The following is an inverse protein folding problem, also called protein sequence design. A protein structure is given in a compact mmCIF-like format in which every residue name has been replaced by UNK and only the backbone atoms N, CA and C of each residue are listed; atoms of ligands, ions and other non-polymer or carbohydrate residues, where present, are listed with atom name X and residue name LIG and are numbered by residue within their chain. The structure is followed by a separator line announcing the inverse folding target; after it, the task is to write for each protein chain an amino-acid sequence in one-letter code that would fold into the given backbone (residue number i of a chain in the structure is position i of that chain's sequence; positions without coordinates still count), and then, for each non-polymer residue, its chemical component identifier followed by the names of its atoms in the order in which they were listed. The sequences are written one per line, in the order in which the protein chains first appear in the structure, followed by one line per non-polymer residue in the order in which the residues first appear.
data_IF_447654354732
#
_entry.id   IF_447654354732
#
_cell.length_a   1.000
_cell.length_b   1.000
_cell.length_c   1.000
_cell.angle_alpha   90.00
_cell.angle_beta   90.00
_cell.angle_gamma   90.00
#
_symmetry.space_group_name_H-M   'P 1'
#
loop_
_entity.id
_entity.type
_entity.pdbx_description
1 polymer ?
#
# COMPACT_ATOMS: atom_id res chain seq x y z
N UNK A 1 -30.15 -7.72 -29.68
CA UNK A 1 -28.85 -6.58 -29.63
C UNK A 1 -27.86 -7.46 -30.14
N UNK A 2 -27.15 -6.50 -30.49
CA UNK A 2 -26.21 -7.01 -31.89
C UNK A 2 -24.82 -7.21 -30.98
N UNK A 3 -23.80 -7.98 -30.41
CA UNK A 3 -22.41 -8.02 -29.97
C UNK A 3 -22.07 -7.83 -31.59
N UNK A 4 -20.93 -6.44 -31.58
CA UNK A 4 -20.26 -5.71 -32.78
C UNK A 4 -19.44 -6.66 -33.12
N UNK A 5 -19.02 -7.96 -32.28
CA UNK A 5 -18.05 -9.16 -31.95
C UNK A 5 -19.05 -10.18 -32.12
N UNK A 6 -20.01 -10.03 -33.39
CA UNK A 6 -20.67 -11.72 -33.43
C UNK A 6 -20.44 -12.78 -33.35
N UNK A 7 -18.78 -13.25 -33.40
CA UNK A 7 -17.87 -14.27 -33.59
C UNK A 7 -16.74 -13.81 -32.63
N UNK A 8 -17.00 -14.63 -31.40
CA UNK A 8 -15.40 -14.79 -30.73
C UNK A 8 -15.07 -16.45 -30.61
N UNK A 9 -13.77 -16.38 -30.37
CA UNK A 9 -13.40 -18.04 -31.00
C UNK A 9 -12.00 -17.74 -29.46
N UNK A 10 -11.81 -18.32 -28.37
CA UNK A 10 -11.13 -18.25 -27.11
C UNK A 10 -10.05 -19.79 -27.89
N UNK A 11 -8.74 -19.73 -27.97
CA UNK A 11 -8.01 -20.76 -27.83
C UNK A 11 -6.88 -20.84 -26.78
N UNK A 12 -6.18 -21.91 -26.40
CA UNK A 12 -5.03 -21.86 -25.15
C UNK A 12 -3.53 -22.20 -26.54
N UNK A 13 -2.62 -21.80 -25.69
CA UNK A 13 -1.06 -21.96 -26.56
C UNK A 13 -0.35 -22.78 -25.23
N UNK A 14 0.51 -23.74 -25.14
CA UNK A 14 1.13 -23.94 -24.61
C UNK A 14 2.38 -23.90 -24.74
N UNK A 15 3.31 -23.29 -24.31
CA UNK A 15 4.52 -22.94 -24.57
C UNK A 15 5.50 -22.69 -23.36
N UNK A 16 6.09 -22.85 -23.86
CA UNK A 16 7.76 -23.00 -23.06
C UNK A 16 8.15 -22.09 -22.06
N UNK A 17 9.35 -22.56 -21.42
CA UNK A 17 9.89 -21.35 -20.27
C UNK A 17 10.32 -19.92 -21.31
N UNK A 18 10.47 -20.17 -22.48
CA UNK A 18 11.12 -18.80 -22.79
C UNK A 18 10.23 -18.00 -23.97
N UNK A 19 8.69 -18.41 -24.03
CA UNK A 19 7.34 -18.27 -24.86
C UNK A 19 7.79 -18.91 -26.06
N UNK A 20 8.36 -19.65 -26.43
CA UNK A 20 7.79 -20.31 -27.55
C UNK A 20 7.15 -21.63 -27.75
N UNK A 21 6.62 -21.72 -28.87
CA UNK A 21 4.87 -22.54 -29.24
C UNK A 21 5.38 -23.93 -29.11
N UNK A 22 4.63 -25.00 -27.93
CA UNK A 22 5.03 -26.11 -27.99
C UNK A 22 3.87 -27.04 -28.71
N UNK A 23 2.63 -26.10 -28.04
CA UNK A 23 1.40 -26.84 -28.76
C UNK A 23 0.12 -25.49 -29.20
N UNK A 24 -0.45 -25.87 -30.04
CA UNK A 24 -1.47 -24.80 -30.44
C UNK A 24 -2.53 -25.56 -30.91
N UNK A 25 -2.94 -26.84 -30.18
CA UNK A 25 -3.84 -27.63 -30.03
C UNK A 25 -4.88 -27.93 -29.17
N UNK A 26 -4.59 -27.12 -28.33
CA UNK A 26 -5.37 -27.22 -26.60
C UNK A 26 -7.06 -26.80 -26.87
N UNK A 27 -7.99 -27.58 -26.52
CA UNK A 27 -9.31 -27.42 -27.09
C UNK A 27 -9.59 -26.58 -25.85
N UNK A 28 -9.67 -25.18 -25.68
CA UNK A 28 -10.20 -24.62 -24.29
C UNK A 28 -11.82 -24.51 -24.04
N UNK A 29 -12.32 -25.13 -23.17
CA UNK A 29 -13.65 -25.62 -22.42
C UNK A 29 -14.36 -24.49 -21.56
N UNK A 30 -13.90 -23.31 -21.26
CA UNK A 30 -13.69 -22.61 -20.43
C UNK A 30 -12.67 -22.04 -19.38
N UNK A 31 -13.18 -20.93 -18.48
CA UNK A 31 -12.46 -20.27 -17.70
C UNK A 31 -12.32 -19.03 -17.58
N UNK A 32 -10.90 -18.25 -17.08
CA UNK A 32 -11.05 -16.55 -17.24
C UNK A 32 -9.53 -16.23 -16.85
N UNK A 33 -9.53 -14.90 -17.39
CA UNK A 33 -8.41 -14.18 -16.27
C UNK A 33 -9.13 -13.17 -15.87
N UNK A 34 -8.33 -13.72 -14.20
CA UNK A 34 -8.75 -12.19 -13.43
C UNK A 34 -6.95 -11.18 -13.60
N UNK A 35 -7.65 -9.97 -13.36
CA UNK A 35 -6.40 -8.68 -13.31
C UNK A 35 -7.03 -8.05 -11.50
N UNK A 36 -5.87 -8.17 -10.91
CA UNK A 36 -5.84 -7.44 -9.80
C UNK A 36 -5.23 -6.53 -9.25
N UNK A 37 -4.77 -5.08 -9.82
CA UNK A 37 -3.94 -4.52 -9.66
C UNK A 37 -3.71 -3.72 -8.12
N UNK A 38 -5.27 -4.09 -6.93
CA UNK A 38 -5.17 -3.54 -5.54
C UNK A 38 -4.00 -4.57 -5.00
N UNK A 39 -3.67 -5.65 -5.24
CA UNK A 39 -2.80 -6.68 -4.63
C UNK A 39 -0.96 -7.51 -4.64
N UNK A 40 -0.76 -5.79 -5.96
CA UNK A 40 1.23 -6.14 -6.24
C UNK A 40 1.59 -6.75 -5.17
N UNK A 41 1.38 -6.79 -4.05
CA UNK A 41 2.68 -7.17 -2.93
C UNK A 41 2.64 -8.38 -2.58
N UNK A 42 2.35 -9.41 -2.82
CA UNK A 42 1.94 -10.69 -2.32
C UNK A 42 1.82 -11.58 -3.42
N UNK A 43 1.03 -11.37 -4.52
CA UNK A 43 -0.04 -12.06 -5.22
C UNK A 43 0.47 -11.33 -6.57
N UNK A 44 0.04 -12.13 -8.00
CA UNK A 44 0.40 -11.76 -9.48
C UNK A 44 -0.69 -11.14 -9.52
N UNK A 45 -0.44 -9.93 -10.73
CA UNK A 45 -1.42 -8.96 -10.91
C UNK A 45 -2.42 -10.03 -11.75
N UNK A 46 -2.10 -10.50 -12.55
CA UNK A 46 -2.84 -11.67 -13.09
C UNK A 46 -3.51 -12.69 -12.90
N UNK A 47 -3.91 -13.16 -12.89
CA UNK A 47 -4.39 -15.00 -12.92
C UNK A 47 -5.01 -15.59 -13.83
N UNK A 48 -4.97 -16.96 -14.16
CA UNK A 48 -5.96 -17.62 -15.07
C UNK A 48 -6.43 -18.38 -15.05
N UNK A 49 -7.30 -19.43 -15.10
CA UNK A 49 -7.95 -20.50 -14.73
C UNK A 49 -8.65 -21.10 -16.15
N UNK A 50 -7.80 -22.20 -16.87
CA UNK A 50 -8.12 -22.95 -17.71
C UNK A 50 -9.02 -24.40 -17.74
N UNK A 51 -9.89 -24.44 -18.24
CA UNK A 51 -10.53 -25.75 -18.45
C UNK A 51 -10.45 -26.40 -19.49
N UNK A 52 -9.52 -27.50 -19.93
CA UNK A 52 -9.05 -27.87 -21.32
C UNK A 52 -9.08 -29.29 -21.21
N UNK A 53 -9.93 -29.67 -22.82
CA UNK A 53 -9.70 -31.02 -22.61
C UNK A 53 -8.40 -31.57 -23.65
N UNK A 54 -7.87 -32.25 -22.97
CA UNK A 54 -6.48 -33.29 -23.32
C UNK A 54 -5.96 -34.74 -23.36
N UNK A 55 -6.85 -35.11 -24.48
CA UNK A 55 -7.27 -36.27 -24.62
C UNK A 55 -5.96 -37.55 -25.14
N UNK A 56 -5.15 -36.53 -25.76
CA UNK A 56 -3.79 -37.17 -26.23
C UNK A 56 -2.75 -36.79 -25.28
N UNK A 57 -3.21 -35.88 -23.86
CA UNK A 57 -1.84 -35.58 -22.89
C UNK A 57 -0.83 -34.61 -23.36
N UNK A 58 -1.02 -34.04 -24.37
CA UNK A 58 0.05 -32.98 -24.91
C UNK A 58 0.46 -32.04 -23.99
N UNK A 59 -0.53 -31.59 -22.45
CA UNK A 59 0.42 -30.93 -21.42
C UNK A 59 1.46 -31.29 -21.04
N UNK A 60 1.47 -32.51 -21.08
CA UNK A 60 2.75 -33.55 -20.62
C UNK A 60 3.53 -32.33 -19.14
N UNK A 61 2.30 -32.02 -18.58
CA UNK A 61 2.69 -31.46 -17.13
C UNK A 61 2.31 -32.82 -15.90
N UNK A 62 3.71 -33.02 -15.13
CA UNK A 62 3.95 -33.73 -14.31
C UNK A 62 2.63 -33.57 -13.46
N UNK A 63 1.83 -34.25 -13.43
CA UNK A 63 0.66 -34.25 -12.50
C UNK A 63 1.14 -34.63 -10.89
N UNK A 64 1.95 -36.08 -10.42
CA UNK A 64 2.72 -36.69 -9.83
C UNK A 64 3.97 -35.72 -9.03
N UNK A 65 3.62 -34.95 -8.20
CA UNK A 65 4.52 -34.49 -6.93
C UNK A 65 4.94 -32.90 -7.21
N UNK A 66 3.81 -32.26 -6.66
CA UNK A 66 4.38 -30.76 -6.00
C UNK A 66 5.54 -30.60 -5.06
N UNK A 67 6.61 -31.43 -4.78
CA UNK A 67 7.68 -31.14 -3.60
C UNK A 67 8.81 -31.04 -4.24
N UNK A 68 9.06 -30.67 -5.77
CA UNK A 68 10.31 -30.42 -6.41
C UNK A 68 9.91 -28.12 -6.53
N UNK A 69 10.36 -27.43 -6.26
CA UNK A 69 10.43 -26.08 -6.79
C UNK A 69 10.80 -25.94 -8.00
N UNK A 70 11.44 -26.69 -8.79
CA UNK A 70 11.51 -27.32 -10.50
C UNK A 70 10.88 -26.86 -11.54
N UNK A 71 9.50 -27.29 -11.18
CA UNK A 71 8.47 -27.42 -12.34
C UNK A 71 7.63 -26.03 -12.35
N UNK A 72 7.37 -25.39 -11.40
CA UNK A 72 6.42 -24.41 -11.56
C UNK A 72 6.47 -23.10 -12.55
N UNK A 73 7.54 -23.16 -13.65
CA UNK A 73 7.83 -22.56 -14.45
C UNK A 73 8.49 -22.51 -15.61
N UNK A 74 8.52 -24.00 -15.80
CA UNK A 74 9.25 -24.97 -17.43
C UNK A 74 8.07 -24.66 -18.47
N UNK A 75 6.92 -24.64 -18.22
CA UNK A 75 5.73 -24.26 -19.36
C UNK A 75 4.47 -22.88 -18.79
N UNK A 76 4.37 -22.33 -19.94
CA UNK A 76 3.24 -21.15 -20.15
C UNK A 76 2.38 -22.09 -21.06
N UNK A 77 0.79 -21.33 -20.39
CA UNK A 77 0.20 -21.75 -20.94
C UNK A 77 -0.42 -19.62 -21.61
N UNK A 78 -0.56 -19.45 -22.60
CA UNK A 78 -1.32 -18.20 -23.36
C UNK A 78 -2.89 -18.34 -23.85
N UNK A 79 -3.80 -17.19 -23.47
CA UNK A 79 -5.05 -17.41 -23.51
C UNK A 79 -5.09 -16.24 -24.98
N UNK A 80 -5.84 -16.63 -25.89
CA UNK A 80 -5.86 -15.66 -27.36
C UNK A 80 -7.81 -15.93 -27.53
N UNK A 81 -7.46 -14.66 -27.49
CA UNK A 81 -8.89 -14.55 -28.07
C UNK A 81 -8.65 -14.13 -29.17
N UNK A 82 -9.79 -14.77 -30.47
CA UNK A 82 -9.86 -14.00 -31.73
C UNK A 82 -11.22 -13.36 -31.93
N UNK A 83 -11.40 -12.45 -32.38
CA UNK A 83 -12.19 -10.93 -32.75
C UNK A 83 -12.51 -11.37 -34.40
N UNK A 84 -13.92 -11.66 -34.79
CA UNK A 84 -14.09 -11.51 -36.44
C UNK A 84 -14.43 -9.80 -36.41
N UNK A 85 -13.59 -9.34 -37.19
CA UNK A 85 -14.02 -7.77 -37.18
C UNK A 85 -14.56 -7.56 -38.61
N UNK A 86 -16.17 -7.40 -39.09
CA UNK A 86 -16.68 -7.25 -40.11
C UNK A 86 -16.34 -6.10 -41.44
N UNK A 87 -15.99 -5.25 -40.72
CA UNK A 87 -15.35 -4.31 -41.38
C UNK A 87 -14.00 -4.44 -42.11
N UNK A 88 -13.09 -5.37 -41.59
CA UNK A 88 -11.79 -5.69 -42.19
C UNK A 88 -12.00 -7.15 -42.80
N UNK A 89 -13.20 -8.46 -42.82
CA UNK A 89 -13.25 -9.51 -43.13
C UNK A 89 -12.70 -10.34 -42.69
N UNK A 90 -12.35 -9.99 -41.49
CA UNK A 90 -10.62 -10.67 -40.84
C UNK A 90 -10.66 -11.14 -39.39
N UNK A 91 -10.03 -12.21 -39.01
CA UNK A 91 -10.20 -12.25 -37.87
C UNK A 91 -8.69 -11.54 -37.01
N UNK A 92 -8.92 -10.90 -36.00
CA UNK A 92 -7.87 -10.38 -34.93
C UNK A 92 -7.23 -11.35 -33.67
N UNK A 93 -5.84 -11.33 -33.46
CA UNK A 93 -5.91 -12.38 -32.27
C UNK A 93 -5.46 -11.50 -31.01
N UNK A 94 -6.36 -11.58 -30.10
CA UNK A 94 -6.05 -10.87 -28.81
C UNK A 94 -5.38 -11.12 -27.97
N UNK A 95 -4.08 -11.62 -27.32
CA UNK A 95 -3.54 -11.86 -26.13
C UNK A 95 -3.89 -12.10 -24.96
N UNK A 96 -4.69 -12.41 -23.98
CA UNK A 96 -5.32 -12.24 -22.58
C UNK A 96 -4.26 -12.44 -21.66
N UNK A 97 -3.76 -13.06 -21.87
CA UNK A 97 -2.87 -13.98 -20.74
C UNK A 97 -1.54 -14.60 -21.12
N UNK A 98 -0.17 -14.42 -20.64
CA UNK A 98 0.47 -15.74 -21.00
C UNK A 98 1.19 -15.68 -19.27
N UNK A 99 1.24 -16.96 -19.07
CA UNK A 99 1.81 -17.05 -17.70
C UNK A 99 2.21 -18.44 -17.82
N UNK A 100 3.54 -18.69 -16.27
CA UNK A 100 3.39 -19.94 -15.96
C UNK A 100 2.26 -20.76 -15.30
N UNK A 101 2.19 -22.02 -15.37
CA UNK A 101 1.07 -22.98 -14.33
C UNK A 101 1.95 -23.53 -13.06
N UNK A 102 0.91 -23.20 -12.36
CA UNK A 102 1.21 -23.23 -10.63
C UNK A 102 0.18 -24.77 -10.43
N UNK A 103 -1.01 -24.76 -10.43
CA UNK A 103 -1.75 -25.74 -10.13
C UNK A 103 -2.37 -26.84 -11.01
N UNK A 104 -1.89 -27.30 -11.91
CA UNK A 104 -2.22 -28.27 -12.87
C UNK A 104 -3.33 -29.85 -12.10
N UNK A 105 -4.91 -29.51 -11.99
CA UNK A 105 -5.59 -30.50 -11.65
C UNK A 105 -6.36 -31.39 -13.01
N UNK A 106 -6.32 -33.03 -13.08
CA UNK A 106 -7.00 -33.46 -14.24
C UNK A 106 -7.78 -34.65 -13.40
N UNK A 107 -9.05 -34.37 -14.01
CA UNK A 107 -10.31 -35.47 -13.94
C UNK A 107 -10.82 -36.44 -15.62
N UNK A 108 -9.59 -37.23 -15.73
CA UNK A 108 -9.83 -38.09 -17.04
C UNK A 108 -9.48 -37.34 -17.87
N UNK A 109 -9.78 -37.09 -19.13
CA UNK A 109 -9.38 -35.95 -20.33
C UNK A 109 -9.07 -34.76 -19.97
N UNK A 110 -10.87 -34.26 -19.00
CA UNK A 110 -10.40 -32.86 -18.36
C UNK A 110 -9.02 -32.37 -17.55
N UNK A 111 -9.08 -31.87 -17.46
CA UNK A 111 -7.67 -30.43 -17.23
C UNK A 111 -7.95 -29.26 -16.94
N UNK A 112 -7.74 -29.08 -15.64
CA UNK A 112 -7.84 -27.69 -14.98
C UNK A 112 -6.64 -27.12 -14.78
N UNK A 113 -6.19 -26.11 -14.67
CA UNK A 113 -4.84 -25.85 -14.84
C UNK A 113 -4.93 -24.21 -14.55
N UNK A 114 -4.66 -23.99 -12.95
CA UNK A 114 -4.43 -22.44 -12.62
C UNK A 114 -2.93 -21.81 -12.87
N UNK A 115 -3.07 -20.78 -13.74
CA UNK A 115 -1.43 -19.87 -13.92
C UNK A 115 -1.95 -18.76 -13.13
N UNK A 116 -0.12 -18.48 -13.07
CA UNK A 116 0.38 -16.98 -12.66
C UNK A 116 0.35 -16.49 -13.65
N UNK A 117 0.18 -15.13 -13.88
CA UNK A 117 0.70 -13.95 -14.77
C UNK A 117 2.40 -13.97 -14.67
N UNK A 118 2.78 -13.56 -15.74
CA UNK A 118 4.36 -13.57 -15.83
C UNK A 118 5.33 -12.98 -15.15
N UNK A 119 4.59 -12.10 -14.31
CA UNK A 119 4.97 -11.15 -13.59
C UNK A 119 5.38 -12.15 -11.95
N UNK A 120 4.62 -13.01 -11.74
CA UNK A 120 5.15 -14.52 -10.60
C UNK A 120 6.18 -14.93 -10.71
N UNK A 121 6.93 -14.69 -11.72
CA UNK A 121 8.44 -15.12 -11.76
C UNK A 121 9.80 -14.17 -10.70
N UNK A 122 8.62 -12.91 -10.14
CA UNK A 122 9.28 -11.75 -9.91
C UNK A 122 8.89 -11.60 -8.31
N UNK A 123 7.87 -12.40 -8.11
CA UNK A 123 7.23 -12.11 -6.74
C UNK A 123 8.36 -13.03 -5.71
N UNK A 124 8.86 -14.04 -6.24
CA UNK A 124 9.56 -14.81 -4.80
C UNK A 124 10.89 -14.18 -4.55
N UNK A 125 11.75 -13.82 -3.37
CA UNK A 125 12.79 -13.75 -2.86
C UNK A 125 14.22 -13.62 -3.41
N UNK A 126 15.41 -13.06 -4.19
CA UNK A 126 15.64 -12.98 -4.52
C UNK A 126 17.65 -13.89 -4.44
N UNK A 127 17.40 -14.23 -3.29
CA UNK A 127 18.14 -15.27 -2.70
C UNK A 127 18.63 -16.80 -3.99
N UNK A 128 17.66 -16.72 -4.03
CA UNK A 128 17.59 -18.21 -5.46
C UNK A 128 17.97 -17.75 -6.67
N UNK A 129 18.28 -16.28 -6.76
CA UNK A 129 18.57 -16.11 -8.61
C UNK A 129 19.72 -15.01 -8.78
N UNK A 130 19.70 -13.98 -7.71
CA UNK A 130 21.14 -13.30 -7.85
C UNK A 130 21.95 -12.59 -6.49
N UNK A 131 23.31 -11.67 -6.67
CA UNK A 131 24.30 -11.00 -5.62
C UNK A 131 23.51 -9.74 -5.86
N UNK A 132 23.77 -9.04 -4.66
CA UNK A 132 23.10 -7.68 -4.72
C UNK A 132 24.27 -6.97 -5.38
N UNK A 133 23.33 -6.19 -6.24
CA UNK A 133 24.05 -5.52 -7.50
C UNK A 133 23.59 -4.31 -7.31
N UNK A 134 24.31 -2.43 -7.53
CA UNK A 134 23.77 -1.36 -7.18
C UNK A 134 24.22 -0.72 -9.20
N UNK A 135 23.25 0.04 -9.14
CA UNK A 135 23.62 0.97 -10.32
C UNK A 135 23.99 2.57 -9.78
N UNK A 136 24.58 3.17 -10.05
CA UNK A 136 25.16 5.08 -9.98
C UNK A 136 23.76 5.59 -10.33
N UNK A 137 24.14 7.11 -9.65
CA UNK A 137 23.00 7.83 -9.84
C UNK A 137 23.23 8.38 -11.35
N UNK A 138 22.33 8.91 -12.37
CA UNK A 138 22.17 9.13 -13.70
C UNK A 138 21.87 8.22 -14.84
N UNK A 139 21.98 7.30 -13.97
CA UNK A 139 21.50 5.77 -14.92
C UNK A 139 19.87 5.73 -15.14
N UNK A 140 19.53 5.70 -16.85
CA UNK A 140 18.45 5.56 -17.02
C UNK A 140 17.60 4.68 -16.49
N UNK A 141 16.71 5.22 -16.07
CA UNK A 141 15.56 3.88 -14.89
C UNK A 141 15.14 3.00 -15.92
N UNK A 142 14.74 3.37 -16.72
CA UNK A 142 13.95 2.28 -18.04
C UNK A 142 15.39 1.15 -17.94
N UNK A 143 16.75 1.52 -18.39
CA UNK A 143 17.54 0.43 -18.44
C UNK A 143 17.86 -0.15 -16.91
N UNK A 144 17.79 0.50 -16.23
CA UNK A 144 18.17 -0.35 -14.59
C UNK A 144 17.08 -1.32 -14.82
N UNK A 145 15.17 -0.98 -15.06
CA UNK A 145 14.79 -2.18 -14.66
C UNK A 145 14.89 -3.14 -15.65
N UNK A 146 14.80 -3.06 -16.88
CA UNK A 146 14.98 -3.79 -17.92
C UNK A 146 16.50 -4.60 -17.64
N UNK A 147 17.49 -4.34 -17.01
CA UNK A 147 18.57 -5.02 -17.07
C UNK A 147 18.41 -5.90 -15.46
N UNK A 148 17.38 -5.24 -14.69
CA UNK A 148 17.17 -6.34 -13.66
C UNK A 148 15.82 -7.47 -13.82
N UNK A 149 15.33 -7.24 -14.94
CA UNK A 149 14.30 -8.05 -15.87
C UNK A 149 15.31 -9.19 -16.58
N UNK A 150 16.35 -9.01 -17.43
CA UNK A 150 16.93 -9.74 -18.11
C UNK A 150 17.72 -10.27 -17.58
N UNK A 151 18.34 -10.32 -16.10
CA UNK A 151 19.33 -10.90 -15.09
C UNK A 151 18.66 -12.13 -14.76
N UNK A 152 17.18 -11.77 -14.79
CA UNK A 152 16.37 -13.11 -14.42
C UNK A 152 15.78 -13.77 -15.64
N UNK A 153 16.48 -13.50 -16.75
CA UNK A 153 15.74 -14.10 -17.98
C UNK A 153 15.18 -14.15 -18.81
N UNK A 154 14.40 -12.74 -18.49
CA UNK A 154 13.09 -12.14 -19.55
C UNK A 154 13.53 -11.55 -21.01
N UNK A 155 12.93 -12.00 -21.82
CA UNK A 155 13.75 -11.05 -23.17
C UNK A 155 12.80 -10.18 -23.97
N UNK A 156 11.03 -10.10 -23.48
CA UNK A 156 10.13 -9.28 -24.00
C UNK A 156 9.66 -7.90 -23.36
N UNK A 157 10.08 -6.75 -23.85
CA UNK A 157 10.39 -5.43 -23.23
C UNK A 157 9.82 -4.72 -24.55
N UNK A 158 8.77 -4.08 -23.96
CA UNK A 158 7.71 -2.94 -24.28
C UNK A 158 7.97 -1.59 -23.79
N UNK A 159 9.57 -1.02 -23.58
CA UNK A 159 9.34 0.22 -22.84
C UNK A 159 9.31 1.40 -23.99
N UNK A 160 8.60 2.23 -23.55
CA UNK A 160 8.76 3.58 -24.28
C UNK A 160 9.69 4.33 -23.48
N UNK A 161 10.83 4.75 -24.33
CA UNK A 161 12.11 5.45 -24.22
C UNK A 161 11.14 6.47 -22.76
N UNK A 162 11.68 6.41 -21.38
CA UNK A 162 11.81 7.90 -20.44
C UNK A 162 12.88 8.14 -20.38
N UNK A 163 13.08 9.73 -20.77
CA UNK A 163 14.56 10.14 -20.03
C UNK A 163 14.84 10.40 -19.26
N UNK A 164 14.04 9.98 -17.83
CA UNK A 164 14.55 10.11 -16.53
C UNK A 164 15.68 9.08 -15.89
N UNK A 165 16.07 9.61 -15.14
CA UNK A 165 17.46 9.10 -14.74
C UNK A 165 17.39 9.19 -13.10
N UNK A 166 18.29 7.72 -12.45
CA UNK A 166 17.95 7.91 -11.15
C UNK A 166 18.63 8.88 -10.25
N UNK A 167 18.21 9.63 -9.36
CA UNK A 167 18.75 10.57 -8.73
C UNK A 167 19.65 10.39 -7.62
N UNK A 168 19.43 8.97 -7.27
CA UNK A 168 20.68 8.73 -6.53
C UNK A 168 20.91 7.24 -6.62
N UNK A 169 22.14 6.75 -6.20
CA UNK A 169 22.71 5.35 -6.44
C UNK A 169 21.36 4.43 -6.12
N UNK A 170 20.75 3.43 -6.61
CA UNK A 170 20.23 2.92 -6.54
C UNK A 170 20.74 1.47 -6.22
N UNK A 171 20.69 0.58 -4.83
CA UNK A 171 21.10 -0.75 -4.64
C UNK A 171 19.80 -1.60 -4.56
N UNK A 172 19.93 -2.74 -4.97
CA UNK A 172 18.98 -4.29 -4.53
C UNK A 172 19.77 -5.02 -3.24
N UNK A 173 19.02 -5.63 -2.62
CA UNK A 173 19.11 -6.63 -1.83
C UNK A 173 18.87 -8.00 -2.26
N UNK A 174 19.18 -8.91 -1.94
CA UNK A 174 18.58 -10.21 -1.82
C UNK A 174 17.21 -10.69 -1.53
N UNK A 175 16.56 -9.92 -0.11
CA UNK A 175 15.78 -9.97 0.39
C UNK A 175 15.21 -9.48 0.70
N UNK A 176 14.96 -8.45 -0.65
CA UNK A 176 13.69 -7.48 -1.13
C UNK A 176 13.07 -8.79 -2.59
N UNK A 177 11.54 -8.10 -2.81
CA UNK A 177 11.23 -8.79 -3.52
C UNK A 177 10.82 -7.74 -5.03
N UNK A 178 11.75 -8.25 -5.57
CA UNK A 178 12.35 -7.92 -7.33
C UNK A 178 11.54 -6.65 -7.70
N UNK A 179 10.04 -7.24 -8.06
CA UNK A 179 8.74 -6.96 -8.71
C UNK A 179 8.58 -5.41 -7.99
N UNK A 180 8.14 -5.41 -6.61
CA UNK A 180 7.60 -4.19 -6.37
C UNK A 180 8.68 -3.09 -6.45
N UNK A 181 10.43 -3.51 -6.03
CA UNK A 181 11.34 -2.87 -6.02
C UNK A 181 11.08 -1.63 -7.51
N UNK A 182 11.16 -2.63 -8.89
CA UNK A 182 10.78 -2.17 -10.45
C UNK A 182 9.56 -1.25 -10.54
N UNK A 183 8.42 -1.84 -9.80
CA UNK A 183 7.27 -0.95 -10.00
C UNK A 183 7.60 0.16 -9.32
N UNK A 184 8.22 0.59 -8.21
CA UNK A 184 8.50 1.61 -7.29
C UNK A 184 8.97 2.67 -8.12
N UNK A 185 10.49 1.82 -8.67
CA UNK A 185 11.54 2.75 -9.41
C UNK A 185 10.49 2.99 -10.88
N UNK A 186 9.67 2.60 -11.43
CA UNK A 186 9.01 3.24 -12.65
C UNK A 186 7.71 4.29 -12.14
N UNK A 187 7.57 4.11 -10.85
CA UNK A 187 6.54 5.21 -10.15
C UNK A 187 7.48 6.39 -10.24
N UNK A 188 8.75 6.20 -10.01
CA UNK A 188 9.24 7.18 -9.38
C UNK A 188 9.93 8.24 -10.47
N UNK A 189 9.27 7.61 -11.59
CA UNK A 189 9.28 8.86 -12.96
C UNK A 189 8.29 8.74 -13.49
N UNK A 190 6.74 8.79 -13.01
CA UNK A 190 5.57 8.66 -13.21
C UNK A 190 5.16 7.64 -14.43
N UNK A 191 5.27 6.36 -14.72
CA UNK A 191 5.68 5.31 -15.67
C UNK A 191 4.88 4.04 -14.40
N UNK A 192 4.47 3.67 -15.43
CA UNK A 192 3.20 2.21 -14.82
C UNK A 192 4.20 0.88 -15.39
N UNK A 193 4.63 0.59 -14.42
CA UNK A 193 5.53 -1.57 -15.32
C UNK A 193 4.35 -2.25 -15.01
N UNK A 194 3.90 -3.07 -15.85
CA UNK A 194 3.18 -4.18 -16.02
C UNK A 194 3.73 -5.14 -17.01
N UNK A 195 3.18 -6.68 -16.60
CA UNK A 195 3.23 -7.45 -17.90
C UNK A 195 1.64 -7.30 -18.88
N UNK A 196 1.90 -7.54 -19.80
CA UNK A 196 0.57 -7.39 -20.99
C UNK A 196 -0.03 -9.13 -21.00
N UNK A 197 -1.03 -8.98 -21.44
CA UNK A 197 -1.59 -10.41 -22.25
C UNK A 197 -0.70 -10.59 -23.15
N UNK A 198 0.65 -10.69 -23.51
CA UNK A 198 1.46 -11.01 -24.47
C UNK A 198 2.48 -12.12 -23.33
N UNK A 199 2.63 -11.87 -21.87
CA UNK A 199 3.66 -11.96 -21.50
C UNK A 199 5.02 -10.94 -21.91
N UNK A 200 4.41 -9.74 -22.19
CA UNK A 200 5.27 -8.93 -22.49
C UNK A 200 5.68 -7.81 -21.20
N UNK A 201 7.02 -7.48 -20.96
CA UNK A 201 6.42 -6.47 -19.74
C UNK A 201 6.88 -4.70 -20.44
N UNK A 202 5.69 -3.85 -20.00
CA UNK A 202 5.77 -2.84 -20.87
C UNK A 202 5.91 -1.77 -19.62
N UNK A 203 6.30 -0.93 -20.01
CA UNK A 203 6.44 0.52 -19.10
C UNK A 203 6.33 1.87 -19.93
N UNK A 204 5.23 2.35 -19.60
CA UNK A 204 4.19 3.10 -20.10
C UNK A 204 3.82 4.07 -19.49
N UNK A 205 4.15 5.45 -20.24
CA UNK A 205 2.83 6.63 -19.28
C UNK A 205 1.85 6.35 -18.02
N UNK A 206 1.63 6.79 -17.18
CA UNK A 206 0.60 6.26 -16.13
C UNK A 206 -0.76 7.11 -16.97
N UNK A 207 -1.76 5.89 -17.53
CA UNK A 207 -3.06 6.80 -18.32
C UNK A 207 -3.95 7.62 -17.35
N UNK A 208 -3.87 9.00 -18.67
CA UNK A 208 -4.54 9.72 -18.04
C UNK A 208 -6.03 9.73 -19.29
N UNK A 209 -6.01 9.38 -20.28
CA UNK A 209 -7.35 9.97 -21.14
C UNK A 209 -7.41 8.26 -20.70
N UNK A 210 -8.84 8.40 -20.42
CA UNK A 210 -9.69 7.17 -21.22
C UNK A 210 -9.49 6.67 -22.51
N UNK A 211 -8.85 5.22 -22.48
CA UNK A 211 -9.03 4.39 -22.90
C UNK A 211 -10.09 3.81 -23.88
N UNK A 212 -11.25 3.91 -23.20
CA UNK A 212 -12.76 3.23 -23.52
C UNK A 212 -13.58 3.80 -22.64
N UNK A 213 -15.24 3.85 -23.34
CA UNK A 213 -16.33 4.50 -22.79
C UNK A 213 -17.16 3.60 -22.59
N UNK A 214 -17.73 3.28 -21.82
CA UNK A 214 -18.95 1.99 -21.37
C UNK A 214 -19.87 3.10 -21.25
N UNK A 215 -21.14 2.79 -22.05
CA UNK A 215 -22.35 3.71 -22.54
C UNK A 215 -23.48 2.80 -22.12
N UNK A 216 -24.65 3.19 -21.66
CA UNK A 216 -25.93 3.01 -21.32
C UNK A 216 -26.71 3.28 -22.97
N UNK A 217 -27.35 2.27 -23.35
CA UNK A 217 -28.64 2.26 -24.47
C UNK A 217 -28.99 1.27 -25.09
N UNK A 218 -29.54 1.53 -26.11
CA UNK A 218 -29.35 0.39 -27.27
C UNK A 218 -28.25 -0.59 -27.98
N UNK A 219 -27.36 0.30 -27.68
CA UNK A 219 -25.98 -0.21 -28.33
C UNK A 219 -24.71 -0.06 -26.67
N UNK A 220 -25.85 -0.48 -26.29
CA UNK A 220 -24.85 -0.43 -24.72
C UNK A 220 -23.86 -1.70 -24.84
N UNK A 221 -22.65 -1.72 -24.19
CA UNK A 221 -21.52 -2.15 -23.79
C UNK A 221 -22.01 -2.88 -22.43
N UNK A 222 -22.95 -2.21 -21.62
CA UNK A 222 -23.11 -2.60 -20.05
C UNK A 222 -24.58 -3.46 -20.51
N UNK A 223 -24.20 -4.98 -19.80
CA UNK A 223 -24.98 -6.12 -19.91
C UNK A 223 -25.72 -6.06 -18.63
N UNK A 224 -25.55 -4.88 -17.30
CA UNK A 224 -26.26 -4.84 -16.07
C UNK A 224 -25.98 -3.09 -16.11
N UNK A 225 -27.00 -2.66 -14.97
CA UNK A 225 -26.56 -1.49 -14.37
C UNK A 225 -25.97 -1.56 -13.19
N UNK A 226 -24.65 -0.73 -13.53
CA UNK A 226 -23.05 -0.50 -12.27
C UNK A 226 -24.51 -0.45 -10.84
N UNK A 227 -23.86 -1.50 -10.37
CA UNK A 227 -23.97 -1.18 -9.02
C UNK A 227 -22.73 -0.70 -8.09
N UNK A 228 -23.53 0.47 -7.47
CA UNK A 228 -23.02 1.22 -6.60
C UNK A 228 -23.05 0.63 -5.32
N UNK A 229 -21.81 0.10 -4.63
CA UNK A 229 -21.70 -0.54 -3.51
C UNK A 229 -20.55 0.61 -2.54
N UNK A 230 -21.14 1.33 -1.21
CA UNK A 230 -20.85 2.21 -0.45
C UNK A 230 -19.90 1.79 0.52
N UNK A 231 -18.81 1.49 0.36
CA UNK A 231 -18.00 0.56 1.45
C UNK A 231 -17.64 1.79 2.64
N UNK A 232 -18.50 1.76 3.99
CA UNK A 232 -18.28 2.81 5.01
C UNK A 232 -17.30 2.35 5.85
N UNK A 233 -16.99 0.39 5.56
CA UNK A 233 -15.90 -0.01 6.81
C UNK A 233 -14.64 0.77 5.90
N UNK A 234 -14.24 1.23 5.52
CA UNK A 234 -12.84 1.66 4.91
C UNK A 234 -12.68 3.21 5.37
N UNK A 235 -14.00 3.87 5.97
CA UNK A 235 -13.79 5.15 6.53
C UNK A 235 -13.32 5.77 7.65
N UNK A 236 -12.37 6.25 7.63
CA UNK A 236 -11.09 6.68 8.65
C UNK A 236 -11.88 8.32 8.76
N UNK A 237 -12.13 8.27 10.38
CA UNK A 237 -12.55 9.55 11.32
C UNK A 237 -11.79 10.15 11.89
N UNK A 238 -10.33 9.88 11.81
CA UNK A 238 -8.99 10.44 12.32
C UNK A 238 -7.83 10.06 11.45
N UNK A 239 -6.83 10.89 11.55
CA UNK A 239 -5.83 10.79 10.98
C UNK A 239 -4.61 11.60 11.88
N UNK A 240 -3.69 10.79 11.79
CA UNK A 240 -2.56 10.96 12.82
C UNK A 240 -1.31 10.64 11.79
N UNK A 241 -0.84 11.96 11.98
CA UNK A 241 0.83 11.97 11.36
C UNK A 241 2.00 12.16 12.05
N UNK A 242 2.87 11.11 12.08
CA UNK A 242 4.32 11.02 12.85
C UNK A 242 5.46 11.42 11.93
N UNK A 243 6.53 12.59 12.75
CA UNK A 243 7.15 12.98 11.89
C UNK A 243 8.66 12.03 13.07
N UNK A 244 9.76 12.28 12.07
CA UNK A 244 10.89 12.16 12.50
C UNK A 244 11.28 12.53 14.02
N UNK A 245 11.72 14.00 14.07
CA UNK A 245 12.06 14.97 14.51
C UNK A 245 11.40 14.45 16.33
N UNK A 246 12.38 14.54 17.07
CA UNK A 246 12.66 13.92 18.83
C UNK A 246 12.75 15.60 19.29
N UNK A 247 11.54 16.00 19.85
CA UNK A 247 11.55 16.93 20.69
C UNK A 247 11.82 16.98 22.03
N UNK A 248 12.96 17.24 22.37
CA UNK A 248 13.12 17.04 23.71
C UNK A 248 12.42 17.55 24.26
N UNK A 249 11.34 16.76 25.24
CA UNK A 249 10.12 17.20 26.18
C UNK A 249 10.53 16.80 27.62
N UNK A 250 10.76 17.77 28.66
CA UNK A 250 10.81 17.71 29.43
C UNK A 250 9.99 16.85 30.64
N UNK A 251 9.90 15.43 30.53
CA UNK A 251 8.78 14.73 31.55
C UNK A 251 8.64 15.72 32.23
N UNK A 252 6.88 15.79 32.56
CA UNK A 252 5.95 16.32 33.77
C UNK A 252 6.25 15.31 34.25
N UNK A 253 6.43 14.65 36.10
CA UNK A 253 6.24 13.68 36.27
C UNK A 253 5.49 14.16 37.95
N UNK A 254 4.59 15.20 37.78
CA UNK A 254 3.53 15.43 38.85
C UNK A 254 3.38 17.03 39.10
N UNK A 255 2.54 17.40 40.05
CA UNK A 255 2.27 18.44 40.84
C UNK A 255 2.60 18.34 42.42
N UNK A 256 3.57 18.37 43.16
CA UNK A 256 3.68 18.88 44.12
C UNK A 256 2.90 20.00 44.85
N UNK A 257 1.67 19.73 45.85
CA UNK A 257 0.99 20.16 46.76
C UNK A 257 1.18 19.88 48.01
N UNK A 258 2.15 20.67 48.68
CA UNK A 258 2.42 20.26 50.42
C UNK A 258 1.43 21.34 51.27
N UNK A 259 0.94 20.70 51.83
CA UNK A 259 0.06 21.43 52.97
C UNK A 259 0.97 22.43 53.78
N UNK A 260 0.33 23.57 54.34
CA UNK A 260 1.52 24.23 55.44
C UNK A 260 1.53 24.28 56.57
N UNK A 261 1.11 22.96 57.00
CA UNK A 261 1.76 22.00 58.41
C UNK A 261 2.50 21.04 57.96
N UNK A 262 2.75 20.85 56.64
CA UNK A 262 3.83 19.29 56.49
C UNK A 262 5.36 20.63 56.29
N UNK A 263 5.27 21.62 55.88
CA UNK A 263 6.46 22.40 55.42
C UNK A 263 7.27 22.86 56.99
N UNK A 264 6.67 23.09 57.87
CA UNK A 264 7.69 22.82 59.05
C UNK A 264 8.30 22.03 59.53
N UNK A 265 7.71 21.07 59.34
CA UNK A 265 8.37 19.72 59.76
C UNK A 265 9.92 18.67 59.30
N UNK A 266 9.34 19.17 57.52
CA UNK A 266 10.35 18.72 56.58
C UNK A 266 11.34 19.34 56.19
N UNK A 267 12.84 18.70 56.96
CA UNK A 267 13.76 18.98 56.57
C UNK A 267 14.37 18.82 55.57
N UNK A 268 13.86 17.65 54.36
CA UNK A 268 14.44 17.50 53.49
C UNK A 268 13.34 16.92 52.28
N UNK A 269 13.59 17.26 50.88
CA UNK A 269 12.43 16.21 49.96
C UNK A 269 13.72 15.54 49.09
N UNK A 270 13.00 14.35 49.10
CA UNK A 270 13.53 12.98 48.43
C UNK A 270 13.21 12.87 47.34
N UNK A 271 14.42 13.72 45.77
CA UNK A 271 13.94 13.71 44.71
C UNK A 271 14.70 12.63 43.58
N UNK A 272 13.98 12.11 43.10
CA UNK A 272 14.83 11.06 41.94
C UNK A 272 15.76 11.85 41.56
N UNK A 273 17.13 11.29 41.29
CA UNK A 273 18.70 11.83 40.56
C UNK A 273 17.98 12.21 39.21
N UNK A 274 18.16 13.46 39.20
CA UNK A 274 18.00 14.14 37.98
C UNK A 274 16.25 14.92 37.87
N UNK A 275 15.54 15.48 39.13
CA UNK A 275 14.44 15.67 39.55
C UNK A 275 14.82 17.16 39.14
N UNK A 276 14.06 18.31 38.44
CA UNK A 276 14.25 19.77 38.24
C UNK A 276 13.26 20.22 38.97
N UNK A 277 13.54 21.43 39.68
CA UNK A 277 12.29 21.99 40.75
C UNK A 277 12.17 23.52 39.94
N UNK A 278 11.02 23.38 39.65
CA UNK A 278 10.55 24.86 38.41
C UNK A 278 9.53 25.49 39.62
N UNK A 279 9.47 26.61 40.37
CA UNK A 279 8.67 27.58 40.98
C UNK A 279 8.04 28.53 40.00
N UNK A 280 6.45 28.41 40.27
CA UNK A 280 5.57 29.34 40.11
C UNK A 280 5.40 30.68 40.45
N UNK A 281 6.49 32.05 40.58
CA UNK A 281 5.78 33.03 40.45
C UNK A 281 6.13 34.35 39.55
N UNK A 282 5.61 34.90 39.07
CA UNK A 282 6.30 35.96 38.60
C UNK A 282 7.44 36.24 37.51
N UNK A 283 7.44 35.03 37.09
CA UNK A 283 8.21 35.34 35.64
C UNK A 283 9.36 35.20 35.76
N UNK A 284 10.23 34.65 36.44
CA UNK A 284 11.53 34.28 36.75
C UNK A 284 12.09 32.92 36.81
N UNK A 285 13.00 31.94 36.03
CA UNK A 285 13.53 31.02 36.14
C UNK A 285 14.42 30.97 36.88
N UNK A 286 14.43 30.15 38.19
CA UNK A 286 15.95 30.41 38.93
C UNK A 286 16.29 28.65 39.26
N UNK A 287 17.02 28.86 38.17
CA UNK A 287 17.88 27.23 38.07
C UNK A 287 18.89 26.94 38.92
N UNK A 288 18.43 25.99 39.76
CA UNK A 288 19.35 25.25 41.20
C UNK A 288 20.33 24.31 40.30
N UNK A 289 21.45 25.13 40.11
CA UNK A 289 23.03 24.06 39.38
C UNK A 289 23.69 23.86 40.47
N UNK A 290 23.83 22.78 41.09
CA UNK A 290 24.64 22.77 42.14
C UNK A 290 26.42 21.25 41.20
N UNK A 291 27.16 22.00 40.54
CA UNK A 291 28.11 21.20 40.38
C UNK A 291 29.19 21.03 41.49
N UNK A 292 29.31 19.64 41.95
CA UNK A 292 30.10 19.22 42.84
C UNK A 292 29.61 17.94 43.66
N UNK A 293 30.82 16.77 44.00
CA UNK A 293 30.51 16.09 45.05
C UNK A 293 30.22 16.67 46.40
N UNK A 294 29.42 16.23 47.40
CA UNK A 294 29.39 16.75 48.84
C UNK A 294 30.33 16.46 49.73
N UNK A 295 30.93 17.00 50.34
CA UNK A 295 32.47 16.49 51.68
C UNK A 295 31.19 15.50 52.37
N UNK A 296 32.66 14.44 52.50
CA UNK A 296 32.57 13.34 53.45
C UNK A 296 32.20 12.95 54.26
N UNK A 297 31.58 14.19 55.17
CA UNK A 297 31.72 14.42 56.73
C UNK A 297 29.80 14.16 57.49
N UNK A 298 29.09 13.70 56.27
CA UNK A 298 27.52 13.86 57.23
C UNK A 298 27.05 12.28 56.97
N UNK A 299 27.73 11.60 57.48
CA UNK A 299 27.60 9.89 57.73
C UNK A 299 26.84 9.82 59.26
N UNK A 300 25.76 10.40 59.70
CA UNK A 300 25.56 9.87 61.08
C UNK A 300 24.20 9.80 61.62
N UNK A 301 23.10 10.16 60.35
CA UNK A 301 21.39 9.42 60.41
C UNK A 301 21.10 8.46 59.59
N UNK A 302 20.55 7.13 60.78
CA UNK A 302 20.09 6.01 59.84
C UNK A 302 18.93 6.06 59.15
N UNK A 303 18.85 6.20 57.98
CA UNK A 303 17.17 6.37 56.94
C UNK A 303 17.95 5.55 55.75
N UNK A 304 16.83 4.62 55.76
CA UNK A 304 17.39 3.70 54.19
C UNK A 304 17.37 4.73 52.96
N UNK A 305 18.81 4.42 52.32
CA UNK A 305 18.94 4.54 51.45
C UNK A 305 18.67 4.11 50.16
N UNK A 306 17.92 4.70 49.85
CA UNK A 306 17.30 4.14 48.06
C UNK A 306 18.35 4.76 47.31
N UNK A 307 19.34 3.59 46.46
CA UNK A 307 20.31 4.61 45.28
C UNK A 307 19.62 4.87 44.01
N UNK A 308 20.02 6.10 43.96
CA UNK A 308 19.64 6.95 43.04
C UNK A 308 18.89 7.76 43.15
N UNK A 309 18.92 8.37 44.52
CA UNK A 309 17.68 9.49 44.93
C UNK A 309 18.81 10.50 45.72
N UNK A 310 18.18 11.97 45.51
CA UNK A 310 19.04 13.22 46.01
C UNK A 310 18.07 13.44 47.18
N UNK A 311 18.55 14.06 48.12
CA UNK A 311 18.49 15.01 49.48
C UNK A 311 18.90 16.38 49.19
N UNK A 312 17.68 17.35 48.85
CA UNK A 312 17.70 19.08 48.91
C UNK A 312 17.66 19.40 50.39
N UNK A 313 17.97 20.15 50.80
CA UNK A 313 17.84 20.64 51.98
C UNK A 313 17.05 21.99 51.22
N UNK A 314 15.72 21.82 52.11
CA UNK A 314 14.78 22.87 51.63
C UNK A 314 15.82 24.24 52.26
N UNK A 315 15.99 24.41 53.07
CA UNK A 315 16.81 25.89 53.77
C UNK A 315 17.75 26.62 52.07
N UNK A 316 18.28 25.69 51.91
CA UNK A 316 19.00 26.19 50.61
C UNK A 316 17.77 26.68 49.60
N UNK A 317 17.06 26.81 49.19
CA UNK A 317 16.05 26.52 48.44
C UNK A 317 14.85 27.77 48.30
N UNK A 318 14.82 27.80 49.61
CA UNK A 318 13.42 28.90 49.90
C UNK A 318 14.48 30.34 50.04
N UNK A 319 14.59 31.36 49.21
CA UNK A 319 14.52 32.28 49.16
C UNK A 319 13.64 32.65 50.18
N UNK A 320 13.90 34.03 50.66
CA UNK A 320 13.29 34.51 51.69
C UNK A 320 12.05 35.17 51.61
N UNK A 321 11.74 35.53 50.27
CA UNK A 321 10.62 36.35 49.78
C UNK A 321 9.89 34.87 48.92
N UNK A 322 9.59 34.17 49.27
CA UNK A 322 8.73 33.43 48.86
C UNK A 322 7.46 32.88 49.34
N UNK A 323 5.91 33.75 48.95
CA UNK A 323 5.03 33.10 49.58
C UNK A 323 4.63 31.48 50.22
N UNK A 324 4.58 31.39 51.37
CA UNK A 324 3.98 30.01 51.88
C UNK A 324 2.85 29.30 51.24
N UNK A 325 3.41 28.60 50.87
CA UNK A 325 1.66 28.03 49.98
C UNK A 325 1.72 27.60 48.24
N UNK A 326 2.87 28.57 47.70
CA UNK A 326 2.80 28.46 46.26
C UNK A 326 3.23 26.77 45.54
N UNK A 327 2.46 26.40 44.70
CA UNK A 327 2.52 24.96 44.42
C UNK A 327 3.88 25.36 43.49
N UNK A 328 4.32 23.97 43.47
CA UNK A 328 5.83 24.14 42.27
C UNK A 328 5.43 22.47 41.40
N UNK A 329 6.58 22.99 40.76
CA UNK A 329 6.04 21.60 39.62
C UNK A 329 7.56 21.01 39.35
N UNK A 330 7.17 19.77 39.57
CA UNK A 330 8.92 18.57 39.48
C UNK A 330 8.94 18.14 38.08
N UNK A 331 10.02 18.18 37.52
CA UNK A 331 10.31 17.49 35.80
C UNK A 331 11.31 17.01 36.18
N UNK A 332 11.36 15.63 35.14
CA UNK A 332 12.88 14.91 34.62
C UNK A 332 13.86 15.13 34.08
N UNK A 333 15.05 15.64 34.18
CA UNK A 333 16.13 15.69 33.40
C UNK A 333 16.25 15.34 32.32
N UNK A 334 15.92 14.01 32.43
CA UNK A 334 15.84 13.09 31.23
C UNK A 334 15.41 13.53 30.15
N UNK A 335 15.39 14.27 29.23
CA UNK A 335 15.18 14.42 27.98
C UNK A 335 14.35 13.69 27.38
N UNK A 336 12.81 13.48 27.07
CA UNK A 336 12.11 12.28 26.71
C UNK A 336 12.17 12.45 25.04
N UNK A 337 12.63 11.26 24.51
CA UNK A 337 12.26 11.86 22.91
C UNK A 337 11.07 11.37 22.38
N UNK A 338 10.59 12.50 22.16
CA UNK A 338 8.73 12.33 21.41
C UNK A 338 8.63 12.64 20.14
N UNK A 339 8.35 11.45 19.37
CA UNK A 339 7.74 12.30 18.08
C UNK A 339 7.06 12.98 18.12
N UNK A 340 7.30 13.99 17.08
CA UNK A 340 6.61 15.14 16.56
C UNK A 340 5.08 14.17 16.51
N UNK A 341 3.84 14.73 16.69
CA UNK A 341 2.84 14.20 16.16
C UNK A 341 1.42 15.32 15.74
N UNK A 342 0.80 14.97 14.84
CA UNK A 342 -0.57 15.50 14.09
C UNK A 342 -1.50 15.15 14.27
N UNK A 343 -2.68 15.33 14.57
CA UNK A 343 -3.76 14.65 14.86
C UNK A 343 -5.28 15.83 14.42
N UNK A 344 -5.53 15.00 13.20
CA UNK A 344 -6.92 15.81 13.07
C UNK A 344 -8.35 14.53 13.10
N UNK A 345 -9.47 15.03 13.66
CA UNK A 345 -10.70 13.84 13.43
C UNK A 345 -11.77 14.93 13.19
N UNK A 346 -12.30 13.99 12.61
CA UNK A 346 -13.75 14.41 12.11
C UNK A 346 -15.29 14.86 13.30
N UNK A 347 -15.46 16.23 13.33
CA UNK A 347 -16.57 16.51 14.69
C UNK A 347 -17.88 15.17 14.68
N UNK A 348 -18.28 15.05 15.90
CA UNK A 348 -18.98 14.27 16.09
C UNK A 348 -20.59 14.39 15.27
N UNK A 349 -20.49 15.93 14.69
CA UNK A 349 -21.96 15.72 13.88
C UNK A 349 -21.78 15.10 12.44
N UNK A 350 -20.35 14.79 11.98
CA UNK A 350 -19.66 14.33 10.45
C UNK A 350 -21.05 12.65 10.49
N UNK A 351 -21.29 12.30 9.29
CA UNK A 351 -21.73 11.47 9.13
C UNK A 351 -20.81 10.67 8.98
N UNK A 352 -19.33 10.90 8.64
CA UNK A 352 -18.23 9.45 8.62
C UNK A 352 -17.62 9.26 10.34
N UNK A 353 -18.35 10.36 11.06
CA UNK A 353 -17.43 10.56 12.46
C UNK A 353 -17.73 9.33 13.78
N UNK A 354 -16.64 8.79 13.99
CA UNK A 354 -17.02 7.63 14.98
C UNK A 354 -18.45 7.49 16.04
N UNK A 355 -19.17 8.60 16.19
CA UNK A 355 -20.19 8.79 16.53
C UNK A 355 -21.72 8.30 15.74
N UNK A 356 -21.48 8.69 14.25
CA UNK A 356 -22.44 8.38 13.22
C UNK A 356 -21.75 6.72 13.01
N UNK A 357 -20.81 6.36 12.88
CA UNK A 357 -20.92 5.39 12.45
C UNK A 357 -20.49 3.64 13.30
N UNK A 358 -20.20 3.89 14.40
CA UNK A 358 -19.94 2.99 15.48
C UNK A 358 -20.73 3.14 16.83
N UNK A 359 -21.53 4.15 17.04
CA UNK A 359 -22.25 4.88 18.16
C UNK A 359 -20.95 5.22 19.07
N UNK A 360 -19.93 6.01 18.62
CA UNK A 360 -18.84 6.30 19.14
C UNK A 360 -17.73 5.36 19.76
N UNK A 361 -18.06 4.16 19.75
CA UNK A 361 -16.94 3.16 20.38
C UNK A 361 -15.79 3.28 19.46
N UNK A 362 -15.44 2.99 18.45
CA UNK A 362 -14.33 2.99 17.69
C UNK A 362 -13.87 3.93 16.64
N UNK A 363 -12.63 4.29 17.20
CA UNK A 363 -11.76 5.73 16.06
C UNK A 363 -11.35 5.03 15.03
N UNK A 364 -11.41 5.00 13.59
CA UNK A 364 -10.77 4.20 12.59
C UNK A 364 -9.74 5.54 12.50
N UNK A 365 -8.42 5.38 13.04
CA UNK A 365 -7.36 6.09 13.11
C UNK A 365 -6.57 5.66 11.34
N UNK A 366 -6.63 6.41 10.41
CA UNK A 366 -5.09 6.66 9.60
C UNK A 366 -3.83 7.01 10.39
N UNK A 367 -2.25 6.78 10.24
CA UNK A 367 -1.19 6.56 10.78
C UNK A 367 -0.37 7.08 9.28
N UNK A 368 0.56 7.84 9.73
CA UNK A 368 1.46 8.49 8.67
C UNK A 368 2.47 8.99 8.96
N UNK A 369 3.35 7.77 8.31
CA UNK A 369 4.80 8.09 8.89
C UNK A 369 5.65 9.53 7.67
N UNK A 370 6.00 10.71 8.37
CA UNK A 370 6.45 11.85 7.44
C UNK A 370 7.94 12.07 7.75
N UNK A 371 8.97 11.25 7.99
CA UNK A 371 10.06 11.54 8.52
C UNK A 371 10.45 13.36 8.36
N UNK A 372 10.56 13.73 7.12
CA UNK A 372 10.55 14.93 7.07
C UNK A 372 9.89 16.43 7.49
N UNK A 373 9.07 15.76 8.51
CA UNK A 373 8.24 16.76 9.61
C UNK A 373 8.80 16.49 10.47
N UNK A 374 8.95 17.71 10.81
CA UNK A 374 9.59 18.28 11.91
C UNK A 374 9.40 19.40 12.90
N UNK A 375 7.92 19.94 13.05
CA UNK A 375 7.34 20.60 13.61
C UNK A 375 5.87 20.42 13.79
N UNK A 376 5.13 20.44 15.06
CA UNK A 376 3.77 19.87 15.49
C UNK A 376 2.83 20.37 14.85
N UNK A 377 3.18 21.61 14.49
CA UNK A 377 2.07 22.66 13.45
C UNK A 377 2.28 22.00 12.01
N UNK A 378 3.20 21.87 11.35
CA UNK A 378 3.29 20.74 10.24
C UNK A 378 2.29 19.92 10.05
N UNK A 379 2.60 18.76 11.08
CA UNK A 379 2.00 17.40 11.51
C UNK A 379 0.37 17.60 11.46
N UNK A 380 0.33 18.83 12.07
CA UNK A 380 -0.94 18.66 12.34
C UNK A 380 -2.25 19.47 10.72
N UNK A 381 -1.37 20.35 10.29
CA UNK A 381 -1.84 20.23 8.73
C UNK A 381 -1.86 19.46 7.62
N UNK A 382 -1.03 19.16 8.07
CA UNK A 382 -0.84 17.88 7.29
C UNK A 382 -1.97 17.05 7.16
N UNK A 383 -2.09 16.56 8.53
CA UNK A 383 -3.36 15.81 8.88
C UNK A 383 -4.70 16.13 8.65
N UNK A 384 -5.25 17.26 8.96
CA UNK A 384 -6.33 18.07 8.28
C UNK A 384 -5.89 18.26 6.98
N UNK A 385 -5.51 18.73 6.45
CA UNK A 385 -5.15 18.66 4.86
C UNK A 385 -5.54 17.06 4.47
N UNK A 386 -5.36 15.87 4.78
CA UNK A 386 -5.48 14.45 4.72
C UNK A 386 -6.64 13.95 4.83
N UNK A 387 -7.66 14.16 6.46
CA UNK A 387 -8.36 14.33 6.81
C UNK A 387 -9.43 15.04 6.00
N UNK A 388 -9.26 16.55 5.26
CA UNK A 388 -10.35 16.92 4.33
C UNK A 388 -10.19 16.11 2.78
N UNK A 389 -8.78 15.30 2.38
CA UNK A 389 -8.84 14.62 1.25
C UNK A 389 -9.92 13.02 1.61
N UNK A 390 -10.08 13.13 3.09
CA UNK A 390 -10.88 11.60 3.30
C UNK A 390 -12.45 11.79 3.24
N UNK A 391 -12.65 12.96 3.83
CA UNK A 391 -13.86 13.29 3.87
C UNK A 391 -14.42 13.89 2.90
N UNK A 392 -13.63 14.42 1.99
CA UNK A 392 -14.13 14.34 0.58
C UNK A 392 -14.23 13.33 -0.28
N UNK A 393 -14.00 12.14 0.21
CA UNK A 393 -14.04 10.83 -0.72
C UNK A 393 -14.62 9.65 0.39
N UNK A 394 -15.90 9.25 -0.24
CA UNK A 394 -16.83 8.01 0.39
C UNK A 394 -16.11 7.63 -1.22
N UNK A 395 -15.20 6.50 -0.75
CA UNK A 395 -15.20 4.98 -1.92
C UNK A 395 -16.32 4.69 -2.40
N UNK A 396 -16.55 4.55 -3.28
CA UNK A 396 -18.01 3.92 -4.42
C UNK A 396 -17.08 2.82 -4.87
N UNK A 397 -17.17 1.45 -4.48
CA UNK A 397 -17.29 0.30 -5.45
C UNK A 397 -18.26 0.00 -6.57
N UNK A 398 -17.68 0.28 -7.90
CA UNK A 398 -18.56 0.14 -8.78
C UNK A 398 -18.47 -1.34 -9.18
N UNK A 399 -19.63 -2.04 -9.60
CA UNK A 399 -19.36 -3.50 -10.33
C UNK A 399 -20.16 -3.27 -11.71
N UNK A 400 -19.04 -3.01 -12.65
CA UNK A 400 -19.73 -2.97 -14.00
C UNK A 400 -19.38 -4.58 -14.69
N UNK A 401 -21.17 -4.92 -14.99
CA UNK A 401 -21.28 -6.20 -15.94
C UNK A 401 -21.37 -5.35 -17.20
N UNK A 402 -20.12 -5.99 -18.13
CA UNK A 402 -20.32 -5.63 -19.57
C UNK A 402 -19.76 -6.69 -20.80
N UNK A 403 -19.90 -6.25 -21.76
CA UNK A 403 -19.15 -6.82 -22.68
C UNK A 403 -17.77 -6.60 -22.57
N UNK A 404 -17.15 -8.05 -22.99
CA UNK A 404 -15.60 -7.77 -22.80
C UNK A 404 -14.76 -6.72 -23.75
N UNK A 405 -14.12 -6.09 -22.97
CA UNK A 405 -13.54 -5.29 -23.91
C UNK A 405 -11.84 -5.80 -23.39
N UNK A 406 -11.17 -6.51 -24.25
CA UNK A 406 -10.02 -7.58 -24.07
C UNK A 406 -8.83 -6.79 -24.64
N UNK A 407 -8.78 -5.09 -24.67
CA UNK A 407 -7.75 -4.61 -24.91
C UNK A 407 -7.54 -3.95 -23.36
N UNK A 408 -8.29 -4.09 -22.57
CA UNK A 408 -8.52 -3.30 -20.77
C UNK A 408 -6.98 -4.30 -20.29
N UNK A 409 -6.21 -2.96 -20.34
CA UNK A 409 -5.07 -3.32 -19.45
C UNK A 409 -5.42 -2.92 -17.40
N UNK A 410 -4.18 -3.36 -16.88
CA UNK A 410 -4.14 -2.58 -15.43
C UNK A 410 -4.10 -1.40 -15.37
N UNK A 411 -5.21 -0.82 -14.39
CA UNK A 411 -5.12 0.58 -14.51
C UNK A 411 -5.12 1.87 -15.36
N UNK A 412 -5.62 0.88 -16.31
CA UNK A 412 -6.32 1.80 -17.69
C UNK A 412 -7.82 3.15 -17.38
N UNK A 413 -7.85 4.11 -17.73
CA UNK A 413 -8.69 5.02 -17.79
C UNK A 413 -9.86 4.09 -18.37
N UNK A 414 -10.83 4.50 -17.38
CA UNK A 414 -12.64 4.17 -18.42
C UNK A 414 -12.91 4.85 -18.25
N UNK A 415 -14.40 5.40 -18.98
CA UNK A 415 -15.56 6.50 -18.64
C UNK A 415 -16.49 5.51 -18.58
N UNK A 416 -17.90 5.47 -17.49
CA UNK A 416 -18.82 4.85 -17.38
C UNK A 416 -20.06 5.79 -17.71
N UNK A 417 -20.89 5.75 -18.24
CA UNK A 417 -21.69 6.28 -18.51
C UNK A 417 -23.56 5.71 -18.60
N UNK A 418 -23.65 6.23 -17.07
CA UNK A 418 -24.94 5.55 -16.55
C UNK A 418 -25.93 6.48 -16.02
N UNK A 419 -27.00 6.66 -16.24
CA UNK A 419 -28.58 7.26 -15.87
C UNK A 419 -27.74 8.72 -15.74
N UNK A 420 -27.16 9.35 -17.33
CA UNK A 420 -26.85 10.49 -17.04
C UNK A 420 -25.72 11.22 -16.58
N UNK A 421 -25.18 10.33 -15.67
CA UNK A 421 -23.81 10.84 -15.33
C UNK A 421 -22.50 9.84 -16.11
N UNK A 422 -21.37 10.23 -15.77
CA UNK A 422 -19.90 10.17 -16.83
C UNK A 422 -19.47 9.72 -15.01
N UNK A 423 -18.97 8.53 -15.06
CA UNK A 423 -17.82 8.61 -14.20
C UNK A 423 -16.95 7.85 -14.68
N UNK A 424 -15.39 8.24 -14.11
CA UNK A 424 -13.90 8.02 -14.84
C UNK A 424 -13.85 7.40 -13.57
N UNK A 425 -12.99 6.51 -13.86
CA UNK A 425 -12.41 5.35 -12.93
C UNK A 425 -11.52 4.85 -13.68
N UNK A 426 -10.24 4.01 -12.74
CA UNK A 426 -9.38 2.77 -13.54
C UNK A 426 -9.57 1.66 -13.46
N UNK A 427 -8.98 0.48 -14.16
CA UNK A 427 -9.45 -0.32 -14.33
C UNK A 427 -8.97 -1.25 -12.88
N UNK A 428 -9.06 -1.39 -11.88
CA UNK A 428 -8.14 -2.36 -10.24
C UNK A 428 -8.31 -3.10 -10.30
N UNK A 429 -9.48 -4.26 -10.87
CA UNK A 429 -9.83 -5.38 -10.97
C UNK A 429 -11.13 -5.66 -12.09
N UNK A 430 -10.50 -6.87 -12.67
CA UNK A 430 -11.30 -7.07 -13.99
C UNK A 430 -11.32 -8.70 -14.27
N UNK A 431 -12.27 -9.21 -14.11
CA UNK A 431 -12.29 -10.90 -14.90
C UNK A 431 -13.25 -10.80 -16.29
N UNK A 432 -12.03 -11.45 -17.33
CA UNK A 432 -12.51 -11.93 -18.55
C UNK A 432 -12.73 -13.57 -18.74
N UNK A 433 -13.78 -13.36 -18.57
CA UNK A 433 -14.35 -15.41 -18.95
C UNK A 433 -14.21 -15.92 -20.33
N UNK A 434 -13.40 -16.98 -20.25
CA UNK A 434 -13.37 -17.97 -21.43
C UNK A 434 -14.59 -18.35 -22.06
N UNK A 435 -15.11 -17.40 -22.29
CA UNK A 435 -17.29 -17.89 -22.97
C UNK A 435 -17.49 -16.92 -23.93
N UNK A 436 -17.63 -16.71 -25.02
CA UNK A 436 -18.28 -16.20 -26.12
C UNK A 436 -19.46 -15.29 -25.71
N UNK A 437 -20.31 -16.09 -25.25
CA UNK A 437 -21.50 -15.49 -24.31
C UNK A 437 -21.05 -14.93 -22.79
N UNK A 438 -20.22 -15.23 -22.33
CA UNK A 438 -19.74 -14.76 -21.34
C UNK A 438 -19.94 -13.14 -21.09
N UNK A 439 -20.29 -12.69 -19.58
CA UNK A 439 -19.95 -11.38 -19.36
C UNK A 439 -18.71 -10.79 -18.59
N UNK A 440 -18.25 -9.91 -18.86
CA UNK A 440 -16.57 -9.40 -18.25
C UNK A 440 -17.37 -8.77 -17.33
N UNK A 441 -16.98 -8.61 -15.94
CA UNK A 441 -17.01 -7.90 -14.73
C UNK A 441 -16.10 -7.31 -14.89
N UNK A 442 -15.52 -5.93 -14.20
CA UNK A 442 -14.87 -4.63 -13.94
C UNK A 442 -14.97 -4.27 -13.01
N UNK A 443 -14.08 -4.54 -11.64
CA UNK A 443 -14.95 -4.14 -10.57
C UNK A 443 -13.74 -2.23 -10.49
N UNK A 444 -14.25 -1.79 -10.08
CA UNK A 444 -13.35 0.05 -9.91
C UNK A 444 -14.11 1.22 -8.93
N UNK A 445 -12.84 1.12 -8.02
CA UNK A 445 -13.48 2.19 -6.86
C UNK A 445 -12.97 3.43 -7.75
N UNK A 446 -14.00 4.18 -7.33
CA UNK A 446 -13.84 6.18 -7.45
C UNK A 446 -14.57 6.77 -6.19
N UNK A 447 -13.50 8.16 -5.53
CA UNK A 447 -14.09 8.69 -4.63
C UNK A 447 -15.05 9.44 -4.80
N UNK A 448 -15.90 9.60 -4.30
CA UNK A 448 -17.28 10.93 -4.18
C UNK A 448 -17.58 11.49 -3.23
N UNK A 449 -17.05 12.91 -3.54
CA UNK A 449 -17.79 13.72 -2.45
C UNK A 449 -18.82 13.52 -1.78
N UNK A 450 -19.31 13.16 -0.71
CA UNK A 450 -20.27 13.30 -0.10
C UNK A 450 -20.91 14.45 -0.40
N UNK A 451 -21.73 14.66 -1.23
CA UNK A 451 -22.75 15.60 -1.39
C UNK A 451 -23.79 15.80 0.22
N UNK A 452 -23.96 17.18 0.80
CA UNK A 452 -24.14 17.39 2.31
C UNK A 452 -25.39 17.06 1.81
N UNK A 453 -26.54 16.30 2.08
CA UNK A 453 -27.94 16.34 2.00
C UNK A 453 -28.34 17.52 2.79
#
# INVERSE_FOLDING_TARGET
MVNPYRRVNFRAQLLDKDGDSLSTKLRLMGGGVTIDATRPKSEPTRTAEFHLLDPDRQLKVDWKGTKSNDIWFSKQLRAIVDLWVPDFDDWFSIPLFTGPVYRPSSKGEEVTVSCYGRDAQHLGPEYLYAESWSRRKHTRVANVIRQGLQDRGERFFRFTGAPDRLRSDFSRYPDQVPWRGWQNLARSIDRQLYVDGEGTFVLREIPSAPVFTFTEGRDSLLTRLPSEDMSIDEARDTVLVRGERHEKVKKWIGKLEMDQREIVGATSIHLKAGANVEYLDAGKQVRIGGRGPAPAEERRIAGSYTPGSRTVPLTKALNKNHPIGAPVKVYNEKDVTIRVYGKASLPNSDALSAKSLTGGKRKRVTVIDRPSIHKRARAREVAENQLERIRGGVEIEANIECIPYYLLEELDVVLIEFRGRLIRTRVETAFVPFDPHGTMIVNSSFRRRAKRR
#
